data_IF_369684316787
#
_entry.id   IF_369684316787
#
_cell.length_a   1.000
_cell.length_b   1.000
_cell.length_c   1.000
_cell.angle_alpha   90.00
_cell.angle_beta   90.00
_cell.angle_gamma   90.00
#
_symmetry.space_group_name_H-M   'P 1'
#
loop_
_entity.id
_entity.type
_entity.pdbx_description
1 polymer ?
#
# COMPACT_ATOMS: atom_id res chain seq x y z
N UNK A 1 -36.05 -4.15 -15.25
CA UNK A 1 -34.25 -4.10 -14.68
C UNK A 1 -33.36 -4.27 -16.15
N UNK A 2 -32.47 -2.94 -15.65
CA UNK A 2 -32.07 -2.39 -17.15
C UNK A 2 -30.59 -3.39 -16.57
N UNK A 3 -30.57 -4.27 -17.95
CA UNK A 3 -29.30 -5.23 -17.82
C UNK A 3 -28.06 -4.27 -17.97
N UNK A 4 -26.86 -4.56 -17.06
CA UNK A 4 -26.29 -3.44 -16.71
C UNK A 4 -24.70 -4.44 -17.63
N UNK A 5 -24.58 -3.59 -18.37
CA UNK A 5 -23.60 -4.26 -19.19
C UNK A 5 -21.96 -4.18 -18.22
N UNK A 6 -21.58 -5.25 -18.23
CA UNK A 6 -20.37 -5.62 -17.22
C UNK A 6 -18.97 -5.77 -18.43
N UNK A 7 -18.25 -4.62 -18.63
CA UNK A 7 -17.21 -5.20 -19.27
C UNK A 7 -15.92 -6.00 -18.34
N UNK A 8 -15.09 -7.09 -18.83
CA UNK A 8 -14.08 -7.20 -17.78
C UNK A 8 -12.92 -7.14 -18.21
N UNK A 9 -11.26 -6.71 -17.71
CA UNK A 9 -10.22 -6.41 -18.56
C UNK A 9 -9.16 -7.32 -17.40
N UNK A 10 -8.09 -7.68 -17.22
CA UNK A 10 -6.95 -8.07 -17.22
C UNK A 10 -5.62 -7.39 -17.02
N UNK A 11 -4.88 -6.70 -16.30
CA UNK A 11 -3.56 -5.77 -16.50
C UNK A 11 -2.84 -6.89 -15.98
N UNK A 12 -2.13 -7.58 -16.95
CA UNK A 12 -0.68 -8.66 -16.33
C UNK A 12 0.24 -7.68 -15.55
N UNK A 13 1.05 -8.79 -14.95
CA UNK A 13 2.41 -8.12 -14.59
C UNK A 13 3.49 -7.78 -15.64
N UNK A 14 3.17 -8.74 -16.35
CA UNK A 14 4.23 -8.17 -18.18
C UNK A 14 3.37 -7.29 -18.32
N UNK A 15 2.08 -6.63 -18.33
CA UNK A 15 1.66 -5.54 -19.09
C UNK A 15 2.49 -4.33 -19.17
N UNK A 16 2.47 -4.29 -17.83
CA UNK A 16 3.62 -3.28 -16.91
C UNK A 16 4.82 -2.84 -17.38
N UNK A 17 5.26 -4.27 -17.45
CA UNK A 17 7.10 -4.36 -17.41
C UNK A 17 7.08 -3.84 -19.35
N UNK A 18 6.06 -4.68 -20.20
CA UNK A 18 6.22 -3.74 -21.82
C UNK A 18 6.25 -1.86 -21.54
N UNK A 19 4.83 -2.02 -20.83
CA UNK A 19 3.93 -0.53 -20.95
C UNK A 19 5.75 0.80 -20.21
N UNK A 20 6.46 -0.13 -19.12
CA UNK A 20 7.39 0.98 -18.66
C UNK A 20 8.63 1.02 -19.66
N UNK A 21 8.58 -0.26 -20.60
CA UNK A 21 9.75 -0.35 -22.20
C UNK A 21 9.02 0.75 -22.79
N UNK A 22 7.88 0.97 -23.57
CA UNK A 22 7.80 1.54 -23.89
C UNK A 22 7.46 3.04 -23.77
N UNK A 23 6.65 3.56 -22.79
CA UNK A 23 6.66 5.01 -22.46
C UNK A 23 7.98 5.53 -21.67
N UNK A 24 9.08 4.45 -21.57
CA UNK A 24 9.95 5.38 -20.09
C UNK A 24 9.83 5.26 -18.56
N UNK A 25 8.27 5.02 -18.20
CA UNK A 25 8.15 5.03 -16.78
C UNK A 25 8.56 4.17 -16.57
N UNK A 26 10.33 4.32 -15.34
CA UNK A 26 10.39 2.85 -14.66
C UNK A 26 10.65 3.08 -13.49
N UNK A 27 9.19 3.79 -12.92
CA UNK A 27 9.03 4.28 -11.06
C UNK A 27 8.98 2.59 -10.32
N UNK A 28 10.10 2.50 -9.73
CA UNK A 28 10.18 0.95 -9.49
C UNK A 28 8.98 0.39 -8.74
N UNK A 29 7.65 1.39 -7.99
CA UNK A 29 6.27 0.89 -7.65
C UNK A 29 5.64 0.00 -8.46
N UNK A 30 6.28 0.03 -9.91
CA UNK A 30 5.13 -0.48 -11.06
C UNK A 30 6.11 -1.96 -11.15
N UNK A 31 7.47 -1.84 -10.83
CA UNK A 31 8.18 -2.52 -11.59
C UNK A 31 8.94 -3.77 -10.41
N UNK A 32 8.58 -3.39 -8.97
CA UNK A 32 10.35 -3.80 -7.77
C UNK A 32 8.99 -4.47 -6.91
N UNK A 33 9.30 -5.87 -6.62
CA UNK A 33 7.85 -6.44 -5.65
C UNK A 33 8.32 -5.80 -4.11
N UNK A 34 10.06 -5.79 -3.85
CA UNK A 34 10.30 -5.37 -2.55
C UNK A 34 9.53 -3.92 -2.15
N UNK A 35 9.68 -2.72 -3.29
CA UNK A 35 9.42 -1.93 -3.19
C UNK A 35 7.99 -1.32 -2.82
N UNK A 36 6.56 -2.25 -3.74
CA UNK A 36 5.70 -2.28 -3.83
C UNK A 36 5.17 -2.43 -2.67
N UNK A 37 5.62 -3.96 -1.68
CA UNK A 37 5.37 -4.12 -0.57
C UNK A 37 5.93 -3.57 1.00
N UNK A 38 6.76 -2.32 0.35
CA UNK A 38 7.21 -1.73 1.13
C UNK A 38 6.10 -0.34 1.04
N UNK A 39 5.82 -0.16 0.45
CA UNK A 39 4.70 1.03 0.18
C UNK A 39 3.54 1.10 0.83
N UNK A 40 2.85 1.90 0.71
CA UNK A 40 1.46 1.91 1.91
C UNK A 40 0.53 0.92 1.05
N UNK A 41 0.80 0.35 -0.34
CA UNK A 41 -0.31 -0.32 -1.01
C UNK A 41 -0.02 -1.70 -0.84
N UNK A 42 1.35 -1.99 -0.17
CA UNK A 42 1.68 -3.55 0.24
C UNK A 42 1.75 -4.19 -0.90
N UNK A 43 1.72 -3.96 -2.52
CA UNK A 43 2.43 -4.45 -3.77
C UNK A 43 2.63 -3.42 -4.87
N UNK A 44 2.82 -4.15 -5.80
CA UNK A 44 2.99 -3.27 -7.13
C UNK A 44 1.71 -2.71 -7.60
N UNK A 45 1.54 -1.27 -7.98
CA UNK A 45 0.38 -1.08 -8.64
C UNK A 45 0.90 -0.67 -10.17
N UNK A 46 -0.43 -0.63 -10.86
CA UNK A 46 -0.24 -0.90 -12.68
C UNK A 46 0.00 0.38 -12.63
N UNK A 47 0.49 1.79 -13.68
CA UNK A 47 1.00 2.39 -13.90
C UNK A 47 -0.59 3.19 -14.61
N UNK A 48 -0.78 4.48 -13.96
CA UNK A 48 -2.43 5.24 -14.24
C UNK A 48 -2.94 5.84 -15.85
N UNK A 49 -1.74 5.70 -16.45
CA UNK A 49 -2.07 5.81 -17.84
C UNK A 49 -2.40 4.28 -18.69
N UNK A 50 -1.65 3.60 -18.03
CA UNK A 50 -1.93 1.73 -18.58
C UNK A 50 -3.06 1.76 -18.32
N UNK A 51 -3.47 1.59 -17.36
CA UNK A 51 -5.11 1.50 -16.80
C UNK A 51 -6.06 1.88 -18.30
N UNK A 52 -5.91 3.34 -18.27
CA UNK A 52 -6.28 4.00 -18.96
C UNK A 52 -6.62 4.12 -20.16
N UNK A 53 -5.31 3.56 -21.23
CA UNK A 53 -5.10 3.24 -22.35
C UNK A 53 -5.86 1.44 -22.61
N UNK A 54 -6.12 0.58 -21.35
CA UNK A 54 -6.41 -0.70 -21.86
C UNK A 54 -7.88 -0.44 -21.29
N UNK A 55 -8.35 0.09 -20.77
CA UNK A 55 -10.02 0.89 -20.87
C UNK A 55 -10.78 1.39 -21.99
N UNK A 56 -9.86 2.34 -22.40
CA UNK A 56 -10.14 3.03 -23.64
C UNK A 56 -10.22 2.09 -24.82
N UNK A 57 -9.67 1.42 -24.83
CA UNK A 57 -9.44 -0.07 -26.19
C UNK A 57 -10.60 -1.43 -25.51
N UNK A 58 -10.62 -1.11 -24.12
CA UNK A 58 -11.75 -2.44 -24.18
C UNK A 58 -13.55 -1.31 -24.50
N UNK A 59 -13.59 -0.35 -23.63
CA UNK A 59 -14.97 0.59 -24.73
C UNK A 59 -14.78 0.99 -25.90
N UNK A 60 -13.92 0.85 -26.91
CA UNK A 60 -13.75 0.84 -27.63
C UNK A 60 -14.21 2.82 -28.40
N UNK A 61 -13.87 3.66 -27.67
CA UNK A 61 -13.76 5.07 -27.72
C UNK A 61 -13.36 5.20 -28.89
N UNK A 62 -13.93 5.77 -29.87
CA UNK A 62 -13.11 6.93 -31.30
C UNK A 62 -13.43 7.98 -31.09
N UNK A 63 -14.59 8.66 -30.80
CA UNK A 63 -14.92 10.25 -31.04
C UNK A 63 -15.16 10.08 -29.49
N UNK A 64 -14.92 11.46 -29.22
CA UNK A 64 -14.75 12.23 -27.67
C UNK A 64 -14.65 13.59 -28.27
N UNK A 65 -15.42 14.48 -27.37
CA UNK A 65 -14.88 15.97 -26.74
C UNK A 65 -13.72 16.02 -25.86
N UNK A 66 -14.07 15.20 -24.72
CA UNK A 66 -13.82 15.39 -23.19
C UNK A 66 -13.71 13.93 -22.33
N UNK A 67 -12.72 13.52 -21.83
CA UNK A 67 -12.41 12.07 -21.22
C UNK A 67 -11.84 13.04 -19.53
N UNK A 68 -12.58 12.73 -18.49
CA UNK A 68 -12.52 13.11 -17.06
C UNK A 68 -11.82 11.57 -16.51
N UNK A 69 -10.96 11.41 -15.82
CA UNK A 69 -10.64 10.28 -15.21
C UNK A 69 -10.10 10.57 -14.00
N UNK A 70 -11.20 10.39 -12.63
CA UNK A 70 -10.78 9.87 -11.44
C UNK A 70 -10.04 8.93 -10.50
N UNK A 71 -8.64 8.60 -10.37
CA UNK A 71 -8.80 7.57 -9.51
C UNK A 71 -8.60 8.00 -7.97
N UNK A 72 -10.26 6.79 -7.75
CA UNK A 72 -10.13 7.01 -5.95
C UNK A 72 -9.19 6.32 -5.42
N UNK A 73 -8.51 5.06 -6.05
CA UNK A 73 -7.17 4.13 -5.42
C UNK A 73 -6.87 3.39 -6.98
N UNK A 74 -5.78 2.59 -6.07
CA UNK A 74 -5.05 1.92 -6.98
C UNK A 74 -5.45 0.86 -7.86
N UNK A 75 -5.02 0.22 -8.98
CA UNK A 75 -5.02 -1.42 -9.20
C UNK A 75 -4.08 -1.96 -9.30
N UNK A 76 -4.16 -2.94 -8.79
CA UNK A 76 -3.44 -4.13 -8.63
C UNK A 76 -3.53 -4.90 -10.17
N UNK A 77 -1.57 -5.56 -10.24
CA UNK A 77 -1.80 -6.52 -11.16
C UNK A 77 -2.46 -7.74 -11.58
N UNK A 78 -2.81 -8.31 -12.20
CA UNK A 78 -3.15 -9.54 -12.18
C UNK A 78 -4.33 -10.28 -11.92
N UNK A 79 -5.02 -9.04 -11.41
CA UNK A 79 -6.50 -8.87 -11.00
C UNK A 79 -7.32 -8.65 -11.71
N UNK A 80 -9.02 -9.09 -11.79
CA UNK A 80 -10.19 -8.44 -12.42
C UNK A 80 -10.39 -7.17 -12.31
N UNK A 81 -10.24 -6.11 -13.36
CA UNK A 81 -11.26 -5.07 -13.24
C UNK A 81 -12.36 -5.15 -13.95
N UNK A 82 -13.95 -4.87 -13.42
CA UNK A 82 -15.17 -5.16 -14.01
C UNK A 82 -15.65 -3.02 -14.22
N UNK A 83 -15.86 -3.22 -15.88
CA UNK A 83 -16.46 -1.88 -16.06
C UNK A 83 -17.48 -1.63 -16.09
N UNK A 84 -18.21 -0.88 -15.45
CA UNK A 84 -19.55 -0.66 -15.43
C UNK A 84 -19.85 0.40 -16.02
N UNK A 85 -20.81 0.34 -17.18
CA UNK A 85 -21.54 1.52 -17.51
C UNK A 85 -22.30 2.28 -16.66
N UNK A 86 -22.31 3.12 -15.62
CA UNK A 86 -23.47 3.47 -15.14
C UNK A 86 -24.16 4.86 -14.99
N UNK A 87 -23.88 5.70 -16.37
CA UNK A 87 -24.79 6.18 -16.88
C UNK A 87 -24.72 6.38 -18.56
N UNK A 88 -25.42 6.56 -19.25
CA UNK A 88 -25.71 6.85 -20.59
C UNK A 88 -26.21 7.58 -20.69
N UNK A 89 -26.13 8.95 -21.46
CA UNK A 89 -27.04 9.71 -22.48
C UNK A 89 -25.86 9.65 -23.53
N UNK A 90 -26.78 10.55 -24.77
CA UNK A 90 -26.22 11.30 -25.78
C UNK A 90 -24.78 12.23 -25.44
N UNK A 91 -24.84 12.98 -24.80
CA UNK A 91 -24.04 13.68 -24.30
C UNK A 91 -22.83 13.34 -23.82
N UNK A 92 -22.96 12.51 -22.34
CA UNK A 92 -22.13 11.81 -21.23
C UNK A 92 -22.50 10.21 -21.13
N UNK A 93 -20.98 9.77 -21.06
CA UNK A 93 -21.39 8.60 -20.72
C UNK A 93 -20.40 8.06 -19.33
N UNK A 94 -20.85 7.70 -18.08
CA UNK A 94 -19.78 7.51 -16.88
C UNK A 94 -20.40 5.94 -16.72
N UNK A 95 -18.60 5.52 -16.37
CA UNK A 95 -18.28 4.69 -16.57
C UNK A 95 -17.52 4.43 -14.45
N UNK A 96 -18.11 3.32 -14.14
CA UNK A 96 -16.99 2.70 -13.11
C UNK A 96 -16.48 1.63 -12.71
N UNK A 97 -15.72 1.65 -12.51
CA UNK A 97 -14.35 0.23 -12.82
C UNK A 97 -13.76 -0.17 -11.09
N UNK A 98 -14.32 -1.14 -10.99
CA UNK A 98 -14.28 -1.98 -9.81
C UNK A 98 -13.30 -3.24 -10.01
N UNK A 99 -12.53 -3.34 -8.85
CA UNK A 99 -11.73 -4.32 -8.26
C UNK A 99 -11.58 -4.63 -6.91
N UNK A 100 -11.91 -6.28 -6.82
CA UNK A 100 -11.96 -6.74 -5.33
C UNK A 100 -12.89 -6.02 -4.66
N UNK A 101 -14.37 -5.55 -5.10
CA UNK A 101 -15.34 -4.82 -5.05
C UNK A 101 -15.29 -3.16 -4.56
N UNK A 102 -14.51 -3.07 -4.76
CA UNK A 102 -14.22 -1.47 -4.71
C UNK A 102 -13.89 -0.33 -5.79
N UNK A 103 -14.97 0.64 -5.72
CA UNK A 103 -14.44 1.13 -6.50
C UNK A 103 -13.11 2.11 -6.75
N UNK A 104 -12.58 1.74 -7.58
CA UNK A 104 -10.83 2.26 -7.55
C UNK A 104 -11.06 3.57 -9.08
N UNK A 105 -11.69 3.80 -9.65
CA UNK A 105 -11.83 5.02 -10.97
C UNK A 105 -12.84 5.25 -11.48
N UNK A 106 -13.28 6.38 -11.63
CA UNK A 106 -14.39 7.01 -12.41
C UNK A 106 -13.97 7.60 -13.56
N UNK A 107 -14.92 7.13 -14.79
CA UNK A 107 -14.27 7.89 -15.68
C UNK A 107 -15.50 8.10 -16.97
N UNK A 108 -15.55 9.60 -16.92
CA UNK A 108 -16.49 10.63 -17.58
C UNK A 108 -16.27 10.44 -19.05
N UNK A 109 -16.75 10.74 -20.12
CA UNK A 109 -16.72 10.58 -21.41
C UNK A 109 -17.72 11.39 -21.71
N UNK A 110 -17.04 12.73 -22.61
CA UNK A 110 -18.19 13.94 -22.92
C UNK A 110 -17.90 14.04 -24.58
N UNK A 111 -18.97 14.11 -25.26
CA UNK A 111 -18.82 14.49 -26.66
C UNK A 111 -19.42 16.07 -26.78
N UNK A 112 -19.76 16.61 -25.74
CA UNK A 112 -20.11 17.66 -26.28
C UNK A 112 -19.01 19.07 -25.82
N UNK A 113 -18.96 20.02 -26.31
CA UNK A 113 -17.93 21.05 -25.83
C UNK A 113 -18.47 21.99 -24.25
N UNK A 114 -18.21 21.31 -23.14
CA UNK A 114 -19.07 22.35 -22.28
C UNK A 114 -17.64 22.33 -21.26
N UNK A 115 -16.72 21.55 -21.79
CA UNK A 115 -15.23 21.89 -20.94
C UNK A 115 -14.40 22.88 -21.29
N UNK A 116 -14.23 23.92 -20.41
CA UNK A 116 -13.76 24.86 -20.16
C UNK A 116 -11.99 24.45 -19.97
N UNK A 117 -10.83 24.96 -21.02
CA UNK A 117 -9.18 25.06 -20.35
C UNK A 117 -9.13 25.47 -19.19
N UNK A 118 -8.52 25.43 -18.37
CA UNK A 118 -8.23 26.52 -16.89
C UNK A 118 -6.50 26.62 -17.11
N UNK A 119 -6.33 27.97 -17.20
CA UNK A 119 -4.23 27.68 -17.30
C UNK A 119 -3.92 27.95 -15.95
N UNK A 120 -2.59 27.46 -15.93
CA UNK A 120 -2.07 27.12 -14.49
C UNK A 120 -1.59 28.62 -13.97
N UNK A 121 -2.34 28.81 -12.96
CA UNK A 121 -2.35 30.51 -12.58
C UNK A 121 -0.80 30.51 -12.49
N UNK A 122 0.20 29.79 -12.07
CA UNK A 122 1.56 29.77 -11.71
C UNK A 122 2.34 28.94 -12.15
N UNK A 123 3.46 28.68 -12.97
CA UNK A 123 4.34 27.93 -13.39
C UNK A 123 5.58 27.85 -12.33
N UNK A 124 5.69 26.61 -11.89
CA UNK A 124 6.96 26.44 -10.75
C UNK A 124 7.90 25.42 -11.44
N UNK A 125 7.18 24.91 -12.69
CA UNK A 125 8.17 23.82 -13.46
C UNK A 125 7.38 23.75 -14.72
N UNK A 126 8.20 23.50 -15.77
CA UNK A 126 8.32 23.84 -17.57
C UNK A 126 8.86 22.35 -17.92
N UNK A 127 8.38 21.72 -19.05
CA UNK A 127 9.05 20.66 -19.66
C UNK A 127 8.73 20.74 -21.00
N UNK A 128 10.11 20.89 -21.93
CA UNK A 128 9.68 20.60 -23.23
C UNK A 128 10.23 19.40 -24.28
N UNK A 129 9.30 18.62 -24.83
CA UNK A 129 9.78 17.32 -25.48
C UNK A 129 9.59 17.08 -26.99
N UNK A 130 10.67 16.95 -27.86
CA UNK A 130 10.63 16.50 -29.13
C UNK A 130 10.20 15.22 -29.19
N UNK A 131 9.35 15.48 -30.37
CA UNK A 131 8.82 14.10 -30.48
C UNK A 131 9.40 13.69 -32.58
N UNK A 132 10.50 12.43 -32.14
CA UNK A 132 10.41 11.93 -33.56
C UNK A 132 9.92 11.41 -34.12
N UNK A 133 9.58 11.25 -35.35
CA UNK A 133 8.85 10.36 -36.30
C UNK A 133 9.08 8.94 -35.84
N UNK A 134 10.19 7.92 -35.67
CA UNK A 134 10.82 6.63 -35.11
C UNK A 134 9.71 6.59 -33.87
N UNK A 135 9.74 7.79 -33.33
CA UNK A 135 8.94 7.72 -31.48
C UNK A 135 7.48 7.31 -32.55
N UNK A 136 7.14 8.28 -32.49
CA UNK A 136 5.21 8.08 -33.47
C UNK A 136 5.02 7.10 -34.01
N UNK A 137 5.94 6.34 -35.04
CA UNK A 137 6.16 4.73 -35.79
C UNK A 137 6.04 4.13 -34.49
N UNK A 138 6.44 4.06 -33.03
CA UNK A 138 6.27 3.03 -32.09
C UNK A 138 4.55 3.55 -31.21
N UNK A 139 4.08 4.18 -31.22
CA UNK A 139 2.10 4.43 -30.84
C UNK A 139 1.70 4.29 -31.72
N UNK A 140 2.01 3.63 -32.83
CA UNK A 140 0.88 3.06 -33.94
C UNK A 140 -0.03 2.35 -33.59
N UNK A 141 -1.32 2.46 -33.66
CA UNK A 141 -1.86 1.45 -32.71
C UNK A 141 -3.80 1.90 -34.02
N UNK A 142 -3.82 0.57 -34.53
CA UNK A 142 -5.34 0.36 -34.89
C UNK A 142 -6.13 0.45 -33.73
N UNK A 143 -6.29 0.43 -32.39
CA UNK A 143 -7.62 -0.12 -31.56
C UNK A 143 -8.06 1.69 -30.74
N UNK A 144 -6.75 2.32 -30.98
CA UNK A 144 -7.12 3.50 -30.39
C UNK A 144 -6.17 4.76 -31.07
N UNK A 145 -6.63 6.05 -31.10
CA UNK A 145 -5.78 6.92 -31.19
C UNK A 145 -4.84 6.86 -30.92
N UNK A 146 -3.41 6.73 -31.71
CA UNK A 146 -2.16 6.69 -31.98
C UNK A 146 -1.63 8.10 -31.07
N UNK A 147 -2.08 9.50 -31.09
CA UNK A 147 -1.51 10.68 -30.68
C UNK A 147 -2.17 9.88 -29.15
N UNK A 148 -3.14 10.23 -28.87
CA UNK A 148 -3.59 9.73 -27.49
C UNK A 148 -2.97 8.73 -26.75
N UNK A 149 -2.23 7.60 -27.48
CA UNK A 149 -1.69 6.93 -26.42
C UNK A 149 0.04 7.38 -26.57
N UNK A 150 0.22 7.74 -27.44
CA UNK A 150 1.74 8.63 -26.95
C UNK A 150 1.70 9.45 -26.01
N UNK A 151 0.56 10.86 -26.02
CA UNK A 151 0.76 11.39 -25.05
C UNK A 151 0.11 11.33 -23.75
N UNK A 152 -0.19 9.70 -23.64
CA UNK A 152 -0.93 9.27 -22.24
C UNK A 152 0.72 8.41 -21.45
N UNK A 153 1.21 8.20 -22.62
CA UNK A 153 2.99 7.26 -22.05
C UNK A 153 3.97 8.59 -21.44
N UNK A 154 3.79 9.14 -22.70
CA UNK A 154 4.59 10.59 -22.10
C UNK A 154 4.03 11.40 -20.76
N UNK A 155 2.86 11.45 -20.90
CA UNK A 155 2.43 11.80 -19.01
C UNK A 155 2.99 10.67 -17.93
N UNK A 156 2.72 9.48 -18.22
CA UNK A 156 3.57 8.31 -17.69
C UNK A 156 4.84 8.47 -16.92
N UNK A 157 5.21 9.02 -18.27
CA UNK A 157 6.92 9.34 -18.36
C UNK A 157 7.43 10.16 -17.35
N UNK A 158 6.70 11.42 -17.90
CA UNK A 158 6.89 12.69 -17.06
C UNK A 158 6.44 12.55 -15.85
N UNK A 159 5.21 11.66 -15.07
CA UNK A 159 4.92 12.35 -14.00
C UNK A 159 6.26 11.23 -12.82
N UNK A 160 6.02 9.90 -13.55
CA UNK A 160 6.69 9.07 -12.84
C UNK A 160 8.57 9.01 -12.82
N UNK A 161 9.19 9.68 -13.73
CA UNK A 161 10.61 10.04 -14.19
C UNK A 161 11.14 11.49 -13.77
N UNK A 162 10.64 11.86 -14.53
CA UNK A 162 10.70 13.82 -14.38
C UNK A 162 10.21 14.88 -13.29
N UNK A 163 8.65 14.84 -13.33
CA UNK A 163 8.28 15.76 -11.98
C UNK A 163 6.71 14.58 -12.01
N UNK A 164 6.73 14.80 -10.38
CA UNK A 164 7.81 15.15 -9.54
C UNK A 164 8.61 13.67 -9.07
N UNK A 165 8.42 12.68 -10.26
CA UNK A 165 9.08 11.70 -10.15
C UNK A 165 9.06 10.61 -9.45
N UNK A 166 9.93 9.37 -8.49
CA UNK A 166 9.95 8.31 -9.02
C UNK A 166 9.01 8.21 -7.55
N UNK A 167 8.50 8.89 -6.73
CA UNK A 167 7.52 8.51 -5.48
C UNK A 167 6.22 9.47 -5.88
N UNK A 168 6.05 9.46 -7.55
CA UNK A 168 4.09 10.47 -7.44
C UNK A 168 3.55 8.93 -8.12
N UNK A 169 2.37 10.04 -7.99
CA UNK A 169 1.25 9.24 -7.90
C UNK A 169 0.11 10.35 -9.45
N UNK A 170 -0.67 9.60 -10.05
CA UNK A 170 -1.59 10.20 -11.07
C UNK A 170 -3.16 10.19 -10.12
N UNK A 171 -3.60 11.43 -9.51
CA UNK A 171 -5.24 11.21 -9.06
C UNK A 171 -5.85 11.55 -10.07
N UNK A 172 -5.81 12.61 -11.21
CA UNK A 172 -6.97 13.05 -11.66
C UNK A 172 -5.92 13.33 -14.07
N UNK A 173 -7.04 12.61 -14.16
CA UNK A 173 -6.62 13.50 -15.71
C UNK A 173 -7.60 14.14 -16.37
N UNK A 174 -7.68 15.10 -16.82
CA UNK A 174 -8.76 14.89 -17.68
C UNK A 174 -7.95 15.68 -19.14
N UNK A 175 -8.55 15.17 -20.12
CA UNK A 175 -8.11 15.32 -21.75
C UNK A 175 -9.57 15.85 -22.43
N UNK A 176 -8.93 16.72 -23.12
CA UNK A 176 -10.06 17.84 -24.06
C UNK A 176 -9.37 17.92 -25.66
N UNK A 177 -9.81 17.27 -26.42
CA UNK A 177 -9.53 17.31 -27.87
C UNK A 177 -9.99 18.06 -28.57
N UNK A 178 -8.89 19.57 -29.26
CA UNK A 178 -9.51 20.30 -30.03
C UNK A 178 -9.65 20.42 -31.05
N UNK A 179 -10.31 21.14 -32.03
CA UNK A 179 -10.33 20.64 -33.66
C UNK A 179 -9.43 21.13 -34.48
N UNK A 180 -9.23 22.87 -33.75
CA UNK A 180 -8.32 23.90 -34.47
C UNK A 180 -6.96 24.03 -33.25
N UNK A 181 -5.88 23.24 -34.25
CA UNK A 181 -4.29 22.96 -33.31
C UNK A 181 -3.30 23.30 -34.34
N UNK A 182 -2.64 23.69 -34.64
CA UNK A 182 -1.17 23.57 -35.54
C UNK A 182 -0.40 22.16 -35.23
N UNK A 183 0.05 21.36 -35.88
CA UNK A 183 0.78 20.24 -35.93
C UNK A 183 2.38 20.79 -35.33
N UNK A 184 2.78 20.60 -34.27
CA UNK A 184 4.08 20.34 -33.50
C UNK A 184 4.34 19.48 -33.17
N UNK A 185 5.84 19.51 -33.46
CA UNK A 185 6.42 18.12 -32.85
C UNK A 185 7.09 18.56 -31.34
N UNK A 186 6.29 19.03 -30.74
CA UNK A 186 6.82 19.30 -29.20
C UNK A 186 5.32 19.31 -28.19
N UNK A 187 5.90 18.51 -27.23
CA UNK A 187 5.07 18.42 -26.21
C UNK A 187 5.42 19.48 -24.85
N UNK A 188 4.61 20.25 -24.86
CA UNK A 188 4.90 20.98 -23.57
C UNK A 188 4.07 20.82 -22.09
N UNK A 189 4.82 20.20 -21.32
CA UNK A 189 4.51 20.17 -19.84
C UNK A 189 5.00 21.51 -19.03
N UNK A 190 3.29 22.30 -18.38
CA UNK A 190 3.47 22.89 -17.23
C UNK A 190 3.51 22.76 -15.94
N UNK A 191 3.50 22.67 -14.64
CA UNK A 191 3.35 22.36 -13.37
C UNK A 191 3.49 23.46 -12.45
N UNK A 192 2.66 23.38 -11.73
CA UNK A 192 2.00 24.22 -10.41
C UNK A 192 2.19 23.52 -8.96
N UNK A 193 3.19 23.76 -7.93
CA UNK A 193 3.19 23.85 -6.78
C UNK A 193 3.19 24.74 -6.09
N UNK A 194 1.65 25.35 -5.17
CA UNK A 194 1.93 26.24 -4.75
C UNK A 194 2.79 26.29 -3.19
N UNK A 195 2.90 25.17 -2.92
CA UNK A 195 3.78 24.97 -1.60
C UNK A 195 4.59 23.48 -1.34
N UNK A 196 5.40 23.58 -1.05
CA UNK A 196 6.53 21.90 -0.83
C UNK A 196 5.78 21.09 0.17
N UNK A 197 5.08 21.96 1.26
CA UNK A 197 4.14 21.43 2.04
C UNK A 197 3.05 20.16 1.30
N UNK A 198 2.38 20.98 0.90
CA UNK A 198 1.34 20.27 -0.26
C UNK A 198 2.43 18.77 -0.83
N UNK A 199 1.18 17.77 -0.81
CA UNK A 199 1.99 17.00 -1.96
C UNK A 199 1.31 16.98 -2.90
N UNK A 200 0.04 17.66 -3.20
CA UNK A 200 -0.68 17.64 -4.71
C UNK A 200 -0.20 18.88 -5.56
N UNK A 201 0.08 18.48 -6.62
CA UNK A 201 0.79 19.19 -7.66
C UNK A 201 0.12 19.36 -8.92
N UNK A 202 -0.99 20.49 -9.62
CA UNK A 202 -1.21 20.83 -10.55
C UNK A 202 -0.33 20.97 -11.95
N UNK A 203 -0.91 19.91 -12.83
CA UNK A 203 0.05 20.09 -14.27
C UNK A 203 -0.94 20.60 -15.22
N UNK A 204 -0.45 20.49 -16.53
CA UNK A 204 -1.15 20.82 -18.04
C UNK A 204 0.11 19.89 -18.58
N UNK A 205 -0.81 19.72 -19.99
CA UNK A 205 0.18 19.27 -20.74
C UNK A 205 -0.90 19.27 -22.40
N UNK A 206 0.12 20.09 -23.27
CA UNK A 206 -0.79 20.32 -24.56
C UNK A 206 0.26 19.69 -25.17
N UNK A 207 -0.35 18.64 -26.98
CA UNK A 207 0.02 18.25 -27.84
C UNK A 207 -0.71 17.79 -28.98
N UNK A 208 -0.65 18.69 -30.08
CA UNK A 208 -1.67 18.61 -31.37
C UNK A 208 -2.58 18.75 -31.18
N UNK A 209 -3.99 18.34 -31.18
CA UNK A 209 -5.11 18.75 -30.69
C UNK A 209 -5.69 18.42 -29.37
N UNK A 210 -4.44 18.20 -28.80
CA UNK A 210 -5.00 17.48 -26.93
C UNK A 210 -4.74 18.32 -26.36
N UNK A 211 -5.57 18.76 -25.29
CA UNK A 211 -4.96 19.57 -24.03
C UNK A 211 -5.05 18.44 -23.14
N UNK A 212 -4.57 18.33 -21.60
CA UNK A 212 -4.79 17.31 -20.64
C UNK A 212 -4.32 17.82 -19.28
N UNK A 213 -5.30 18.43 -18.60
CA UNK A 213 -4.94 19.01 -16.94
C UNK A 213 -5.17 17.57 -15.94
N UNK A 214 -4.28 17.35 -15.59
CA UNK A 214 -4.26 16.16 -14.99
C UNK A 214 -3.05 16.40 -13.13
N UNK A 215 -3.83 16.00 -12.36
CA UNK A 215 -3.31 16.50 -10.80
C UNK A 215 -2.77 14.91 -10.75
N UNK A 216 -1.73 15.52 -9.64
CA UNK A 216 -0.27 14.64 -8.85
C UNK A 216 -0.56 14.07 -7.54
N UNK A 217 0.00 13.43 -7.02
CA UNK A 217 1.17 13.60 -5.54
C UNK A 217 1.76 13.00 -5.64
N UNK A 218 2.71 13.41 -4.39
CA UNK A 218 3.83 12.70 -4.00
C UNK A 218 3.27 12.14 -2.89
N UNK A 219 3.40 10.50 -2.99
CA UNK A 219 3.05 9.44 -1.77
C UNK A 219 4.52 9.80 -0.85
N UNK A 220 3.88 9.48 0.42
CA UNK A 220 4.72 9.13 1.57
C UNK A 220 5.84 7.94 1.27
N UNK A 221 6.89 8.41 2.39
CA UNK A 221 7.70 7.37 2.01
C UNK A 221 8.19 7.17 3.82
N UNK A 222 8.24 5.63 4.23
CA UNK A 222 8.17 4.96 5.10
C UNK A 222 9.71 5.11 5.52
N UNK A 223 9.99 6.16 6.79
CA UNK A 223 11.28 6.66 6.87
C UNK A 223 11.35 6.14 8.40
N UNK A 224 12.36 4.86 8.46
CA UNK A 224 12.27 3.68 10.08
C UNK A 224 13.87 4.57 10.07
N UNK A 225 14.14 5.46 10.98
CA UNK A 225 15.28 6.30 11.74
C UNK A 225 15.15 5.47 13.47
N UNK A 226 15.52 4.71 13.88
CA UNK A 226 15.75 3.64 14.92
C UNK A 226 16.78 4.38 15.95
N UNK A 227 16.28 4.81 16.92
CA UNK A 227 16.90 5.44 18.19
C UNK A 227 17.87 4.22 18.87
N UNK A 228 18.83 4.59 19.34
CA UNK A 228 19.85 3.52 19.85
C UNK A 228 19.14 3.77 21.28
N UNK A 229 19.13 2.18 22.18
CA UNK A 229 18.38 2.32 23.09
C UNK A 229 19.85 2.70 24.25
N UNK A 230 19.08 3.13 25.30
CA UNK A 230 20.03 3.74 26.83
C UNK A 230 20.51 2.55 27.01
N UNK A 231 21.09 2.72 28.33
CA UNK A 231 21.87 1.38 28.77
C UNK A 231 20.84 1.10 30.04
N UNK A 232 19.94 1.73 30.14
CA UNK A 232 19.02 1.07 31.78
C UNK A 232 18.18 -0.14 30.67
N UNK A 233 17.28 0.62 29.60
CA UNK A 233 17.02 -0.69 28.68
C UNK A 233 17.70 -1.76 28.13
N UNK A 234 18.89 -1.57 27.90
CA UNK A 234 19.86 -2.19 27.60
C UNK A 234 20.41 -3.41 28.86
N UNK A 235 20.23 -2.93 29.95
CA UNK A 235 19.92 -3.76 30.97
C UNK A 235 19.26 -4.50 31.74
N UNK A 236 17.86 -4.07 31.38
CA UNK A 236 16.30 -4.83 30.74
C UNK A 236 16.38 -5.55 30.21
N UNK A 237 17.13 -5.60 28.45
CA UNK A 237 16.88 -6.64 27.91
C UNK A 237 17.81 -8.08 27.62
N UNK A 238 18.82 -7.46 28.45
CA UNK A 238 19.90 -9.02 29.04
C UNK A 238 19.56 -9.46 30.35
N UNK A 239 18.68 -8.89 31.11
CA UNK A 239 17.66 -9.63 32.30
C UNK A 239 16.79 -10.80 31.77
N UNK A 240 16.49 -10.45 30.59
CA UNK A 240 15.60 -11.56 29.63
C UNK A 240 16.30 -13.11 29.66
N UNK A 241 15.60 -13.76 30.14
CA UNK A 241 16.20 -15.72 30.57
C UNK A 241 15.31 -16.13 29.60
N UNK A 242 14.28 -16.28 29.38
CA UNK A 242 13.56 -17.06 28.03
C UNK A 242 14.21 -16.76 26.87
N UNK A 243 14.13 -17.38 25.97
CA UNK A 243 14.26 -17.53 24.33
C UNK A 243 13.03 -16.67 23.94
N UNK A 244 13.31 -15.98 22.61
CA UNK A 244 12.20 -15.07 21.92
C UNK A 244 11.93 -15.83 20.86
N UNK A 245 10.36 -16.11 20.49
CA UNK A 245 10.13 -16.19 19.10
C UNK A 245 8.80 -14.87 18.74
N UNK A 246 9.08 -14.47 17.72
CA UNK A 246 8.78 -13.70 17.07
C UNK A 246 7.70 -13.62 15.84
N UNK A 247 6.55 -13.86 15.88
CA UNK A 247 6.19 -14.32 14.68
C UNK A 247 5.53 -12.70 13.87
N UNK A 248 6.22 -13.07 12.67
CA UNK A 248 6.31 -11.56 11.85
C UNK A 248 6.92 -10.47 12.04
N UNK A 249 8.58 -10.89 12.34
CA UNK A 249 9.75 -10.16 12.20
C UNK A 249 9.89 -9.40 11.39
N UNK A 250 9.55 -9.42 10.29
CA UNK A 250 9.80 -9.38 9.12
C UNK A 250 10.01 -7.37 8.62
N UNK A 251 9.28 -6.79 9.76
CA UNK A 251 8.70 -5.50 9.00
C UNK A 251 8.03 -4.81 10.52
N UNK A 252 7.99 -3.36 10.61
CA UNK A 252 6.60 -2.96 11.53
C UNK A 252 7.51 -3.07 13.03
N UNK A 253 6.55 -3.50 13.76
CA UNK A 253 6.20 -3.96 15.38
C UNK A 253 7.42 -4.83 15.50
N UNK A 254 7.37 -6.05 14.83
CA UNK A 254 8.32 -7.10 14.94
C UNK A 254 9.48 -7.21 14.56
N UNK A 255 9.90 -6.49 14.36
CA UNK A 255 11.40 -5.95 13.28
C UNK A 255 11.95 -5.02 14.59
N UNK A 256 11.18 -3.95 14.48
CA UNK A 256 11.92 -3.37 15.80
C UNK A 256 11.86 -4.15 17.07
N UNK A 257 11.16 -4.93 17.65
CA UNK A 257 11.51 -5.67 18.62
C UNK A 257 12.54 -6.62 18.46
N UNK A 258 12.61 -7.29 17.38
CA UNK A 258 14.01 -8.16 16.54
C UNK A 258 15.26 -7.12 17.06
N UNK A 259 15.18 -6.27 16.64
CA UNK A 259 16.31 -5.27 16.50
C UNK A 259 16.79 -4.55 17.86
N UNK A 260 15.49 -5.24 19.08
CA UNK A 260 15.71 -4.49 20.29
C UNK A 260 16.66 -5.86 21.24
N UNK A 261 16.00 -6.87 20.47
CA UNK A 261 16.15 -8.17 21.53
C UNK A 261 17.51 -8.93 21.22
N UNK A 262 18.18 -8.25 19.82
CA UNK A 262 19.81 -8.60 19.29
C UNK A 262 20.90 -8.13 20.60
N UNK A 263 20.54 -6.86 21.33
CA UNK A 263 21.21 -6.72 22.29
C UNK A 263 21.42 -7.50 23.62
N UNK A 264 20.45 -8.73 23.53
CA UNK A 264 20.56 -9.81 24.46
C UNK A 264 21.65 -11.11 23.90
N UNK A 265 22.66 -11.29 24.07
CA UNK A 265 23.40 -12.84 23.01
C UNK A 265 23.37 -13.91 23.89
N UNK A 266 22.84 -13.78 24.87
CA UNK A 266 22.96 -15.12 26.05
C UNK A 266 21.59 -16.10 25.61
N UNK A 267 20.49 -16.00 24.56
CA UNK A 267 19.23 -16.33 24.56
C UNK A 267 19.45 -16.51 22.79
N UNK A 268 18.29 -17.35 22.91
CA UNK A 268 18.19 -18.15 20.89
C UNK A 268 17.12 -16.86 20.92
N UNK A 269 17.19 -15.97 20.05
CA UNK A 269 15.65 -15.17 18.75
C UNK A 269 15.82 -15.90 17.64
N UNK A 270 14.28 -16.47 17.95
CA UNK A 270 13.82 -17.17 16.37
C UNK A 270 13.05 -15.84 15.66
N UNK A 271 13.42 -15.66 14.55
CA UNK A 271 12.33 -14.46 14.16
C UNK A 271 11.74 -15.01 12.69
N UNK A 272 10.44 -14.65 12.77
CA UNK A 272 9.87 -15.56 11.46
C UNK A 272 8.76 -14.49 10.38
N UNK A 273 9.23 -14.69 9.20
CA UNK A 273 8.73 -14.17 8.04
C UNK A 273 8.28 -14.75 7.09
N UNK A 274 7.15 -14.32 6.30
CA UNK A 274 7.02 -14.66 4.82
C UNK A 274 7.37 -14.02 3.17
N UNK A 275 7.37 -12.93 3.51
CA UNK A 275 7.52 -12.51 2.12
C UNK A 275 8.90 -11.77 2.02
N UNK A 276 9.26 -10.89 3.04
CA UNK A 276 10.09 -10.10 3.25
C UNK A 276 11.50 -11.25 4.12
N UNK A 277 12.67 -11.53 3.70
CA UNK A 277 13.82 -11.87 4.35
C UNK A 277 14.01 -10.48 5.42
N UNK A 278 14.38 -11.30 6.64
CA UNK A 278 14.96 -11.17 8.01
C UNK A 278 16.20 -10.33 7.44
N UNK A 279 17.11 -8.96 7.17
CA UNK A 279 18.43 -9.21 6.87
C UNK A 279 19.03 -9.18 8.14
N UNK A 280 18.42 -9.00 9.80
CA UNK A 280 19.97 -9.14 10.92
C UNK A 280 20.64 -10.56 10.49
N UNK A 281 21.75 -10.54 10.82
CA UNK A 281 22.40 -12.04 11.05
C UNK A 281 23.54 -11.33 12.41
N UNK A 282 22.98 -12.33 13.36
CA UNK A 282 23.44 -12.87 14.76
C UNK A 282 23.66 -14.13 14.86
N UNK A 283 24.97 -14.70 15.49
CA UNK A 283 24.80 -15.90 15.85
C UNK A 283 23.76 -16.69 16.72
N UNK A 284 23.14 -15.80 17.61
CA UNK A 284 21.94 -16.54 18.24
C UNK A 284 20.27 -16.45 17.84
N UNK A 285 20.60 -15.32 16.46
CA UNK A 285 19.60 -15.28 16.14
C UNK A 285 19.16 -15.93 14.71
N UNK A 286 17.70 -16.42 14.78
CA UNK A 286 17.51 -17.61 13.61
C UNK A 286 16.12 -17.06 12.91
N UNK A 287 16.56 -16.73 11.33
CA UNK A 287 15.17 -16.24 10.84
C UNK A 287 14.88 -17.48 10.28
N UNK A 288 13.16 -17.88 10.52
CA UNK A 288 12.49 -18.80 9.57
C UNK A 288 11.26 -18.68 8.92
N UNK A 289 11.68 -18.57 7.59
CA UNK A 289 10.45 -18.59 6.35
C UNK A 289 8.94 -19.45 7.10
N UNK A 290 8.25 -18.69 7.11
CA UNK A 290 6.55 -19.75 7.93
C UNK A 290 5.54 -18.37 7.15
N UNK A 291 4.51 -19.22 6.21
CA UNK A 291 3.35 -18.31 5.85
C UNK A 291 2.23 -19.24 7.21
N UNK A 292 2.20 -18.23 8.12
CA UNK A 292 1.55 -19.07 9.35
C UNK A 292 0.17 -19.30 8.70
N UNK A 293 -0.98 -19.05 7.64
CA UNK A 293 -2.07 -19.13 7.13
C UNK A 293 -1.96 -20.60 6.99
N UNK A 294 -1.00 -21.16 5.94
CA UNK A 294 -0.39 -22.00 5.74
C UNK A 294 -0.04 -23.46 6.78
N UNK A 295 0.95 -23.22 7.37
CA UNK A 295 1.51 -24.23 8.22
C UNK A 295 1.50 -23.52 9.64
N UNK A 296 0.78 -23.83 10.46
CA UNK A 296 0.98 -23.71 11.84
C UNK A 296 1.79 -24.38 13.08
N UNK A 297 1.51 -25.83 12.42
CA UNK A 297 2.66 -26.52 12.73
C UNK A 297 4.45 -26.34 12.93
N UNK A 298 4.82 -25.73 12.11
CA UNK A 298 5.81 -25.14 12.36
C UNK A 298 6.54 -24.27 13.36
N UNK A 299 5.51 -23.50 13.66
CA UNK A 299 5.30 -22.33 14.62
C UNK A 299 5.37 -23.34 15.85
N UNK A 300 4.66 -24.34 15.93
CA UNK A 300 4.20 -25.21 17.31
C UNK A 300 5.94 -26.19 17.52
N UNK A 301 6.03 -26.45 16.48
CA UNK A 301 7.72 -27.44 16.56
C UNK A 301 8.74 -26.20 17.36
N UNK A 302 8.56 -24.74 16.88
CA UNK A 302 9.64 -24.15 17.54
C UNK A 302 9.10 -23.96 19.12
N UNK A 303 7.92 -23.62 19.40
CA UNK A 303 7.71 -23.42 20.78
C UNK A 303 8.03 -24.54 21.51
N UNK A 304 7.51 -25.38 21.33
CA UNK A 304 8.23 -27.15 21.69
C UNK A 304 9.49 -27.01 21.92
N UNK A 305 10.50 -26.80 20.71
CA UNK A 305 11.57 -27.13 21.09
C UNK A 305 12.79 -26.07 21.58
N UNK A 306 12.30 -24.74 21.76
CA UNK A 306 13.18 -23.86 22.65
C UNK A 306 12.18 -23.09 23.23
N UNK A 307 11.53 -23.88 24.52
CA UNK A 307 11.05 -23.78 25.64
C UNK A 307 11.89 -23.66 27.00
N UNK A 308 11.64 -22.69 27.84
CA UNK A 308 11.11 -21.67 27.69
C UNK A 308 11.03 -20.55 27.07
N UNK A 309 9.85 -19.98 26.41
CA UNK A 309 9.61 -18.78 25.40
C UNK A 309 8.66 -18.03 25.82
N UNK A 310 9.70 -16.34 25.17
CA UNK A 310 8.90 -14.95 25.47
C UNK A 310 8.29 -15.41 23.75
N UNK A 311 6.69 -15.59 23.77
CA UNK A 311 6.36 -15.67 21.86
C UNK A 311 5.42 -14.51 21.52
N UNK A 312 5.71 -13.68 20.75
CA UNK A 312 5.88 -12.62 20.37
C UNK A 312 4.48 -12.32 19.29
N UNK A 313 3.38 -12.33 18.90
CA UNK A 313 2.32 -12.62 17.98
C UNK A 313 2.18 -11.46 16.95
N UNK A 314 3.11 -10.64 16.10
CA UNK A 314 2.62 -9.70 14.85
C UNK A 314 2.42 -9.52 14.09
N UNK A 315 2.10 -10.61 12.85
CA UNK A 315 1.88 -11.40 11.84
C UNK A 315 0.59 -10.34 11.55
N UNK A 316 0.13 -9.55 10.75
CA UNK A 316 -0.79 -9.14 9.96
C UNK A 316 -1.02 -8.50 8.47
N UNK A 317 -2.27 -8.83 8.22
CA UNK A 317 -2.57 -8.69 7.04
C UNK A 317 -2.40 -6.70 6.45
N UNK A 318 -2.75 -6.60 5.31
CA UNK A 318 -2.64 -5.47 5.14
C UNK A 318 -4.17 -4.90 5.72
N UNK A 319 -3.68 -3.69 6.20
CA UNK A 319 -5.06 -3.06 6.87
C UNK A 319 -5.98 -2.08 6.58
N UNK A 320 -7.26 -2.49 5.69
CA UNK A 320 -8.06 -1.83 5.25
C UNK A 320 -9.72 -1.36 6.53
N UNK A 321 -9.17 -0.12 6.57
CA UNK A 321 -10.25 0.08 7.77
C UNK A 321 -11.63 0.28 7.04
N UNK A 322 -11.70 1.12 5.60
CA UNK A 322 -12.88 1.62 5.49
C UNK A 322 -14.01 0.36 4.62
N UNK A 323 -13.17 -0.97 3.88
CA UNK A 323 -13.84 -1.96 3.35
C UNK A 323 -14.28 -2.59 4.24
N UNK A 324 -15.73 -3.17 4.14
CA UNK A 324 -16.80 -3.71 4.99
C UNK A 324 -16.92 -5.12 4.38
N UNK A 325 -16.50 -5.75 4.02
CA UNK A 325 -16.68 -7.03 3.22
C UNK A 325 -16.16 -8.10 3.45
N UNK A 326 -17.41 -9.40 3.88
CA UNK A 326 -17.48 -10.55 4.38
C UNK A 326 -15.63 -10.93 4.04
N UNK A 327 -15.17 -11.08 2.94
CA UNK A 327 -13.73 -11.41 2.71
C UNK A 327 -12.67 -10.76 3.55
N UNK A 328 -12.93 -9.37 3.73
CA UNK A 328 -11.99 -8.56 4.72
C UNK A 328 -12.51 -9.08 5.73
N UNK A 329 -13.44 -9.64 6.58
CA UNK A 329 -13.77 -10.17 8.19
C UNK A 329 -12.92 -11.24 8.10
N UNK A 330 -13.31 -12.55 7.27
CA UNK A 330 -13.04 -13.30 7.47
C UNK A 330 -11.46 -13.53 7.24
N UNK A 331 -10.57 -12.80 6.62
CA UNK A 331 -8.93 -12.75 6.66
C UNK A 331 -8.70 -12.25 8.03
N UNK A 332 -9.28 -11.10 8.26
CA UNK A 332 -8.93 -10.55 9.47
C UNK A 332 -9.15 -11.75 11.02
N UNK A 333 -10.21 -12.33 11.01
CA UNK A 333 -10.98 -12.94 12.02
C UNK A 333 -9.96 -14.03 11.96
N UNK A 334 -9.05 -15.04 10.64
CA UNK A 334 -8.01 -15.74 10.66
C UNK A 334 -6.58 -15.77 11.75
N UNK A 335 -6.39 -13.87 10.85
CA UNK A 335 -5.18 -13.45 11.36
C UNK A 335 -5.25 -13.21 12.81
N UNK A 336 -6.19 -12.58 13.34
CA UNK A 336 -6.52 -11.92 14.46
C UNK A 336 -6.97 -12.24 15.87
N UNK A 337 -7.89 -13.38 15.54
CA UNK A 337 -8.45 -14.67 16.00
C UNK A 337 -8.01 -15.70 16.44
N UNK A 338 -8.28 -16.55 14.84
CA UNK A 338 -8.57 -17.89 14.79
C UNK A 338 -6.99 -18.46 15.54
N UNK A 339 -5.76 -17.87 14.18
CA UNK A 339 -4.19 -18.73 14.75
C UNK A 339 -4.19 -18.12 15.76
N UNK A 340 -3.92 -16.80 16.14
CA UNK A 340 -3.04 -16.57 17.73
C UNK A 340 -3.90 -16.91 18.50
N UNK A 341 -5.18 -17.33 18.86
CA UNK A 341 -5.85 -18.30 19.99
C UNK A 341 -5.28 -19.89 19.70
N UNK A 342 -5.19 -20.05 18.54
CA UNK A 342 -4.43 -21.49 18.64
C UNK A 342 -3.51 -21.85 18.79
N UNK A 343 -2.21 -20.63 18.54
CA UNK A 343 -0.89 -20.64 19.02
C UNK A 343 -1.01 -20.41 20.91
N UNK A 344 -1.90 -19.73 21.47
CA UNK A 344 -1.92 -18.91 22.33
C UNK A 344 -1.86 -20.02 23.41
N UNK A 345 -3.22 -20.81 22.85
CA UNK A 345 -3.56 -22.59 23.60
C UNK A 345 -2.46 -23.38 23.54
N UNK A 346 -1.38 -23.65 22.59
CA UNK A 346 -0.05 -24.50 22.43
C UNK A 346 0.57 -23.69 23.23
N UNK A 347 1.01 -22.34 23.85
CA UNK A 347 1.82 -21.85 24.36
C UNK A 347 1.73 -22.18 25.79
N UNK A 348 0.55 -21.60 26.24
CA UNK A 348 -0.04 -21.85 27.43
C UNK A 348 0.31 -23.83 27.96
N UNK A 349 -0.06 -24.45 27.06
CA UNK A 349 0.04 -25.86 27.56
C UNK A 349 1.97 -26.64 27.33
N UNK A 350 2.48 -25.58 26.57
CA UNK A 350 3.83 -25.46 26.57
C UNK A 350 4.61 -24.95 27.85
N UNK A 351 3.50 -24.17 28.51
CA UNK A 351 4.19 -23.42 29.80
C UNK A 351 4.70 -21.94 29.40
N UNK A 352 4.63 -21.68 27.90
CA UNK A 352 5.25 -20.49 27.69
C UNK A 352 4.71 -19.25 27.77
N UNK A 353 5.39 -18.13 27.25
CA UNK A 353 4.88 -16.36 27.74
C UNK A 353 4.05 -16.31 26.50
N UNK A 354 2.91 -15.40 26.29
CA UNK A 354 2.49 -14.56 24.98
C UNK A 354 2.23 -13.58 25.13
N UNK A 355 2.97 -12.98 24.15
CA UNK A 355 2.36 -11.04 23.56
C UNK A 355 1.48 -11.20 22.68
N UNK A 356 0.26 -10.35 22.56
CA UNK A 356 -0.16 -10.09 21.53
C UNK A 356 -0.75 -8.24 21.85
N UNK A 357 -0.37 -7.52 20.70
CA UNK A 357 -0.09 -6.38 19.72
C UNK A 357 -1.63 -6.32 19.58
N UNK A 358 -2.78 -5.55 20.67
CA UNK A 358 -3.91 -4.87 20.53
C UNK A 358 -3.59 -3.67 19.91
N UNK A 359 -4.91 -2.91 20.16
CA UNK A 359 -5.01 -1.57 18.90
C UNK A 359 -5.94 -0.69 19.84
N UNK A 360 -5.67 0.40 20.09
CA UNK A 360 -6.22 1.68 20.94
C UNK A 360 -7.49 1.81 20.01
N UNK A 361 -7.80 1.49 18.94
CA UNK A 361 -8.45 1.60 17.84
C UNK A 361 -9.86 1.09 18.23
N UNK A 362 -9.84 0.03 19.27
CA UNK A 362 -10.92 -0.30 20.02
C UNK A 362 -11.47 0.88 21.14
N UNK A 363 -11.43 1.50 20.99
CA UNK A 363 -11.43 2.68 22.39
C UNK A 363 -12.45 3.93 21.73
N UNK A 364 -12.27 3.79 19.83
CA UNK A 364 -12.60 5.15 19.64
C UNK A 364 -14.08 4.62 18.28
N UNK A 365 -14.71 3.74 19.42
CA UNK A 365 -15.79 3.00 18.52
C UNK A 365 -15.76 2.99 17.24
N UNK A 366 -14.70 3.10 16.19
CA UNK A 366 -15.10 2.37 15.13
C UNK A 366 -15.74 1.38 14.62
N UNK A 367 -16.48 1.44 13.58
CA UNK A 367 -17.27 0.23 13.37
C UNK A 367 -15.91 -0.53 11.92
N UNK A 368 -14.95 -0.03 12.26
CA UNK A 368 -14.07 -0.97 10.94
C UNK A 368 -14.32 -2.27 11.93
N UNK A 369 -14.00 -3.46 10.32
CA UNK A 369 -13.47 -4.46 11.24
C UNK A 369 -12.37 -4.81 12.26
N UNK A 370 -11.50 -4.28 11.47
CA UNK A 370 -10.01 -4.28 11.82
C UNK A 370 -10.41 -4.07 13.71
N UNK A 371 -10.88 -2.94 13.96
CA UNK A 371 -10.83 -3.13 15.52
C UNK A 371 -12.20 -3.67 16.22
N UNK A 372 -12.89 -4.42 15.47
CA UNK A 372 -14.42 -5.15 15.99
C UNK A 372 -13.26 -6.75 16.17
N UNK A 373 -12.71 -6.81 15.01
CA UNK A 373 -12.11 -8.10 15.57
C UNK A 373 -10.77 -8.55 16.82
N UNK A 374 -10.50 -7.17 16.73
CA UNK A 374 -8.88 -6.91 17.51
C UNK A 374 -9.75 -6.83 18.83
N UNK A 375 -10.78 -6.36 19.34
CA UNK A 375 -11.67 -6.45 20.66
C UNK A 375 -12.20 -8.55 20.68
N UNK A 376 -12.42 -8.80 19.74
CA UNK A 376 -12.66 -10.12 20.17
C UNK A 376 -12.00 -11.29 20.55
N UNK A 377 -10.74 -10.49 19.92
CA UNK A 377 -9.69 -11.51 20.71
C UNK A 377 -9.46 -11.23 21.80
N UNK A 378 -9.44 -10.21 22.05
CA UNK A 378 -9.41 -9.55 23.89
C UNK A 378 -10.49 -10.26 24.63
N UNK A 379 -11.53 -10.39 24.14
CA UNK A 379 -12.92 -10.86 24.84
C UNK A 379 -12.76 -12.54 24.85
N UNK A 380 -12.20 -13.06 23.95
CA UNK A 380 -12.07 -14.46 23.83
C UNK A 380 -10.59 -15.07 24.78
N UNK A 381 -10.10 -13.88 25.09
CA UNK A 381 -8.45 -14.29 26.01
C UNK A 381 -8.90 -14.10 27.55
N UNK A 382 -9.92 -13.02 27.60
CA UNK A 382 -10.51 -13.21 29.00
C UNK A 382 -10.94 -14.50 29.72
N UNK A 383 -12.18 -14.81 28.48
CA UNK A 383 -12.61 -16.23 29.27
C UNK A 383 -11.39 -17.61 29.51
N UNK A 384 -9.81 -17.42 28.85
CA UNK A 384 -8.86 -18.23 29.31
C UNK A 384 -8.06 -17.75 30.76
N UNK A 385 -8.80 -16.76 31.70
CA UNK A 385 -7.67 -15.65 32.33
C UNK A 385 -7.09 -17.08 33.88
N UNK A 386 -7.72 -18.55 34.07
CA UNK A 386 -6.61 -18.93 34.83
C UNK A 386 -5.53 -19.20 34.82
N UNK A 387 -4.68 -18.30 34.11
CA UNK A 387 -3.18 -18.40 34.19
C UNK A 387 -2.71 -17.10 33.69
N UNK A 388 -2.87 -16.13 34.48
CA UNK A 388 -3.13 -14.72 34.53
C UNK A 388 -1.87 -14.13 33.92
N UNK A 389 -0.43 -14.57 34.61
CA UNK A 389 0.71 -14.64 34.70
C UNK A 389 1.69 -14.23 33.50
N UNK A 390 0.81 -15.29 32.48
CA UNK A 390 1.87 -15.90 31.30
C UNK A 390 1.49 -15.13 30.26
N UNK A 391 0.51 -14.05 30.07
CA UNK A 391 -0.30 -13.45 29.06
C UNK A 391 -0.45 -12.13 28.79
N UNK A 392 0.35 -11.43 28.26
CA UNK A 392 0.58 -9.85 28.18
C UNK A 392 -0.37 -9.59 26.79
N UNK A 393 -1.64 -8.88 26.74
CA UNK A 393 -2.16 -8.05 25.74
C UNK A 393 -1.77 -6.40 26.05
N UNK A 394 -1.24 -5.68 24.73
CA UNK A 394 -0.81 -4.49 24.58
C UNK A 394 -1.98 -3.90 23.59
N UNK A 395 -2.48 -2.75 24.18
CA UNK A 395 -3.26 -1.77 23.26
C UNK A 395 -2.07 -0.91 22.84
N UNK A 396 -1.95 -0.62 21.58
CA UNK A 396 -0.59 -0.02 20.58
C UNK A 396 -0.96 1.08 20.27
N UNK A 397 -0.68 2.64 20.27
CA UNK A 397 -1.14 3.57 19.71
C UNK A 397 -0.70 3.32 18.36
N UNK A 398 -0.92 4.13 16.87
CA UNK A 398 -0.70 4.38 16.14
C UNK A 398 1.02 5.05 15.90
N UNK A 399 1.69 4.30 15.61
CA UNK A 399 2.87 4.09 15.10
C UNK A 399 3.78 4.30 13.63
N UNK A 400 4.73 4.39 13.45
CA UNK A 400 5.26 4.40 12.16
C UNK A 400 5.59 3.06 11.62
N UNK A 401 4.59 2.82 10.41
CA UNK A 401 4.40 1.59 10.07
C UNK A 401 3.96 1.81 8.64
N UNK A 402 4.34 1.38 7.54
CA UNK A 402 3.83 1.10 5.84
C UNK A 402 1.94 1.18 6.21
N UNK A 403 1.45 1.07 7.41
CA UNK A 403 0.12 0.74 7.22
C UNK A 403 -0.60 1.84 7.91
N UNK A 404 0.22 2.62 8.77
CA UNK A 404 -0.10 4.32 9.05
C UNK A 404 0.55 5.59 8.54
N UNK A 405 0.98 5.19 6.92
CA UNK A 405 1.88 6.14 5.97
C UNK A 405 0.58 7.04 5.40
N UNK A 406 0.49 8.38 5.64
CA UNK A 406 -0.83 9.04 5.48
C UNK A 406 -0.09 10.25 4.36
N UNK A 407 -1.01 10.45 3.18
CA UNK A 407 -0.46 11.69 2.77
C UNK A 407 -0.17 12.71 3.30
N UNK A 408 -0.64 13.19 4.54
CA UNK A 408 0.00 14.42 5.82
C UNK A 408 1.11 14.20 5.88
N UNK A 409 1.81 13.20 5.73
CA UNK A 409 2.81 12.79 6.36
C UNK A 409 3.59 13.21 7.90
N UNK A 410 2.54 12.78 8.26
CA UNK A 410 2.31 12.78 9.52
C UNK A 410 3.73 11.73 10.80
N UNK A 411 4.47 12.02 11.34
CA UNK A 411 5.74 11.85 12.26
C UNK A 411 5.01 10.94 13.15
N UNK A 412 4.68 9.72 13.25
CA UNK A 412 4.24 8.51 14.61
C UNK A 412 5.79 8.21 14.52
N UNK A 413 5.54 7.47 16.18
CA UNK A 413 6.63 7.10 16.92
C UNK A 413 6.51 6.00 16.49
N UNK A 414 7.93 4.98 16.72
CA UNK A 414 8.36 3.34 16.24
C UNK A 414 7.72 3.13 17.75
N UNK A 415 7.49 1.57 17.34
CA UNK A 415 7.21 0.93 18.83
C UNK A 415 8.23 0.86 19.72
N UNK A 416 9.36 0.63 19.80
CA UNK A 416 10.74 0.76 20.47
C UNK A 416 10.75 2.09 21.43
N UNK A 417 10.30 3.44 20.64
CA UNK A 417 10.35 4.30 21.41
C UNK A 417 9.18 4.86 22.30
N UNK A 418 8.11 3.92 21.94
CA UNK A 418 7.08 4.22 23.10
C UNK A 418 7.32 3.19 24.35
N UNK A 419 8.16 1.95 24.00
CA UNK A 419 8.55 1.09 24.92
C UNK A 419 9.65 2.21 25.97
N UNK A 420 10.49 2.87 25.27
CA UNK A 420 11.72 3.54 25.97
C UNK A 420 10.89 4.70 26.96
N UNK A 421 9.99 5.17 26.35
CA UNK A 421 8.92 6.26 27.21
C UNK A 421 7.60 5.44 28.40
N UNK A 422 6.76 4.87 27.91
CA UNK A 422 6.18 4.19 28.67
C UNK A 422 6.74 2.44 30.17
N UNK A 423 6.56 2.91 31.02
CA UNK A 423 7.30 1.81 32.04
C UNK A 423 6.14 0.36 31.75
N UNK A 424 4.83 0.55 31.88
CA UNK A 424 3.71 -0.19 31.82
C UNK A 424 3.88 -1.31 30.50
N UNK A 425 3.83 -0.36 29.30
CA UNK A 425 4.24 -1.13 28.06
C UNK A 425 5.32 -2.12 28.05
N UNK A 426 6.52 -1.66 28.64
CA UNK A 426 7.96 -2.24 28.52
C UNK A 426 7.82 -3.30 29.58
N UNK A 427 6.89 -3.50 30.86
CA UNK A 427 7.22 -4.32 31.44
C UNK A 427 6.28 -5.23 30.97
N UNK A 428 5.17 -5.16 30.47
CA UNK A 428 4.24 -5.98 29.88
C UNK A 428 5.18 -6.60 28.28
N UNK A 429 5.91 -5.87 27.72
CA UNK A 429 6.68 -6.58 26.58
C UNK A 429 8.10 -7.25 26.69
N UNK A 430 8.62 -7.07 27.84
CA UNK A 430 9.44 -7.65 28.65
C UNK A 430 9.59 -8.96 29.34
N UNK A 431 8.03 -9.17 29.97
CA UNK A 431 7.66 -10.01 30.93
C UNK A 431 8.26 -9.90 32.22
N UNK A 432 8.91 -8.72 32.47
CA UNK A 432 10.01 -8.09 33.12
C UNK A 432 8.23 -7.33 34.70
N UNK A 433 8.07 -8.18 35.20
CA UNK A 433 7.09 -7.95 36.67
C UNK A 433 7.66 -7.90 37.82
#
# INVERSE_FOLDING_TARGET
MNNVTVKKIVIKRKDGVNFSRLSGDNNSIHLIKSIGYLSQFGENIVHGSLILIKILKKIKIKNFFSINVNFLSFIKYDLVCEIVLSKRSNKKNIYKIYQEEELKIILEISNENNDEITDLKKITFEKKIKISNTKRKLFNDTSMDSNLKLILSELSKYVGVVYPGKNSLINRIKIIKKKNFSLNNLIFFKSNRLDKRFNLIENSLSFNEFFIDFKTSIRPVLRVKLKKPNNKIIKEIKAIKNNILIIGGSSGIGNDLLKLFVYNNKIKIISTYNKNSIVVKKKNVKNVKVNITKNTKKIFRIIKKYKPLNVYYFATPMINTTLKSKTVYNLYFNYYVKIPIKILKYCINQKNNFFYPSTVFIDYKNDSHYSYIKNLFEKKVKSLRNINNKINIVKIPRINTKHNLNILNEKLPNFRDIIFKNKEIRKKTFFNY
#
